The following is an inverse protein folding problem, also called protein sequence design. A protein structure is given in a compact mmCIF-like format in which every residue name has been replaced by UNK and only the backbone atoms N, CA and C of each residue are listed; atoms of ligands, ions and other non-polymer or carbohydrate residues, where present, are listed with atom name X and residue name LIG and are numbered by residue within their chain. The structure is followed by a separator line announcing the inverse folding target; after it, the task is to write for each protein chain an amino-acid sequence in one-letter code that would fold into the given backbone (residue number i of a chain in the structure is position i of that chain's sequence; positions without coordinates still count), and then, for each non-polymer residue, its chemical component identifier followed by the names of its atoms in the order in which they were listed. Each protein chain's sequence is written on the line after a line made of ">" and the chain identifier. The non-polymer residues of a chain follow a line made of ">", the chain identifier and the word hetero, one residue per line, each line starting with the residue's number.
data_IF_687468035246
#
_entry.id   IF_687468035246
#
_cell.length_a   1.000
_cell.length_b   1.000
_cell.length_c   1.000
_cell.angle_alpha   90.00
_cell.angle_beta   90.00
_cell.angle_gamma   90.00
#
_symmetry.space_group_name_H-M   'P 1'
#
loop_
_entity.id
_entity.type
_entity.pdbx_description
1 polymer ?
#
# COMPACT_ATOMS: atom_id res chain seq x y z
N UNK A 1 18.38 -2.00 -15.88
CA UNK A 1 17.90 -3.62 -15.87
C UNK A 1 18.37 -3.61 -14.56
N UNK A 2 16.92 -4.45 -14.06
CA UNK A 2 16.48 -5.04 -12.92
C UNK A 2 17.81 -5.96 -12.49
N UNK A 3 18.54 -6.21 -11.37
CA UNK A 3 19.45 -6.66 -10.68
C UNK A 3 19.00 -7.40 -9.44
N UNK A 4 18.46 -7.01 -9.02
CA UNK A 4 17.63 -7.82 -7.56
C UNK A 4 17.37 -9.26 -7.60
N UNK A 5 17.44 -10.30 -6.99
CA UNK A 5 17.51 -11.47 -7.27
C UNK A 5 15.82 -11.23 -6.88
N UNK A 6 15.28 -10.84 -5.48
CA UNK A 6 13.89 -10.62 -5.13
C UNK A 6 13.09 -10.00 -6.08
N UNK A 7 13.57 -8.76 -6.21
CA UNK A 7 12.81 -7.94 -7.32
C UNK A 7 12.82 -9.05 -8.92
N UNK A 8 13.58 -9.60 -8.89
CA UNK A 8 13.03 -10.15 -10.32
C UNK A 8 12.44 -11.18 -10.18
N UNK A 9 12.13 -12.09 -9.07
CA UNK A 9 10.99 -12.88 -9.09
C UNK A 9 9.89 -12.61 -8.58
N UNK A 10 9.44 -11.36 -8.06
CA UNK A 10 8.52 -10.75 -7.83
C UNK A 10 8.25 -9.76 -9.12
N UNK A 11 8.81 -9.59 -10.06
CA UNK A 11 8.40 -9.17 -11.88
C UNK A 11 8.21 -10.43 -12.29
N UNK A 12 8.94 -11.62 -11.98
CA UNK A 12 7.68 -12.63 -12.90
C UNK A 12 6.74 -13.03 -12.58
N UNK A 13 6.76 -12.90 -11.13
CA UNK A 13 5.15 -13.00 -10.61
C UNK A 13 4.06 -11.92 -11.09
N UNK A 14 4.66 -10.94 -11.16
CA UNK A 14 3.56 -10.20 -11.76
C UNK A 14 3.37 -9.86 -13.47
N UNK A 15 4.08 -10.75 -13.83
CA UNK A 15 4.55 -10.29 -15.81
C UNK A 15 3.95 -11.61 -15.93
N UNK A 16 3.27 -12.82 -14.54
CA UNK A 16 2.20 -14.15 -15.13
C UNK A 16 1.03 -13.57 -14.91
N UNK A 17 0.46 -13.14 -13.47
CA UNK A 17 -0.46 -13.01 -13.24
C UNK A 17 -0.19 -11.37 -12.87
N UNK A 18 -0.79 -10.11 -13.30
CA UNK A 18 -0.88 -8.46 -12.88
C UNK A 18 -2.26 -8.65 -12.14
N UNK A 19 -1.60 -8.19 -11.05
CA UNK A 19 -2.89 -7.88 -9.89
C UNK A 19 -2.79 -6.34 -9.75
N UNK A 20 -3.94 -6.19 -8.97
CA UNK A 20 -5.23 -6.19 -9.00
C UNK A 20 -5.63 -6.67 -10.15
N UNK A 21 -6.89 -7.63 -10.47
CA UNK A 21 -7.80 -7.35 -11.72
C UNK A 21 -8.82 -6.93 -11.49
N UNK A 22 -8.96 -5.74 -11.79
CA UNK A 22 -10.81 -4.99 -11.37
C UNK A 22 -11.62 -4.62 -13.11
N UNK A 23 -12.14 -4.46 -13.01
CA UNK A 23 -13.49 -4.35 -13.78
C UNK A 23 -13.67 -2.17 -14.07
N UNK A 24 -13.77 -1.79 -12.93
CA UNK A 24 -14.05 -0.81 -12.37
C UNK A 24 -13.26 -0.28 -11.64
N UNK A 25 -12.36 1.34 -11.29
CA UNK A 25 -12.10 1.95 -10.81
C UNK A 25 -12.81 3.01 -10.01
N UNK A 26 -12.25 3.30 -9.00
CA UNK A 26 -13.35 4.87 -8.39
C UNK A 26 -12.38 5.91 -9.24
N UNK A 27 -12.82 6.51 -10.21
CA UNK A 27 -12.68 8.27 -10.86
C UNK A 27 -13.35 9.13 -10.45
N UNK A 28 -12.63 9.80 -9.78
CA UNK A 28 -12.92 11.18 -9.47
C UNK A 28 -13.16 12.09 -10.51
N UNK A 29 -14.33 12.61 -11.07
CA UNK A 29 -14.76 13.79 -11.66
C UNK A 29 -13.88 14.81 -11.88
N UNK A 30 -12.83 15.63 -12.37
CA UNK A 30 -12.18 16.89 -12.02
C UNK A 30 -12.84 17.68 -11.31
N UNK A 31 -13.75 17.85 -11.00
CA UNK A 31 -15.01 19.10 -10.57
C UNK A 31 -15.13 19.00 -8.92
N UNK A 32 -14.72 17.28 -8.45
CA UNK A 32 -14.48 16.97 -7.55
C UNK A 32 -13.61 16.39 -6.66
N UNK A 33 -12.37 16.97 -7.78
CA UNK A 33 -11.21 16.98 -6.69
C UNK A 33 -10.72 17.89 -6.03
N UNK A 34 -9.68 17.42 -5.06
CA UNK A 34 -9.46 18.92 -4.01
C UNK A 34 -8.31 18.74 -4.26
N UNK A 35 -7.53 19.83 -3.56
CA UNK A 35 -6.15 20.10 -3.34
C UNK A 35 -5.78 19.19 -2.40
N UNK A 36 -4.49 18.73 -2.94
CA UNK A 36 -3.73 17.67 -2.05
C UNK A 36 -3.60 18.07 -0.35
N UNK A 37 -3.34 19.00 0.23
CA UNK A 37 -3.79 19.24 1.71
C UNK A 37 -4.99 18.65 2.19
N UNK A 38 -6.42 18.91 1.57
CA UNK A 38 -7.65 18.72 2.52
C UNK A 38 -7.56 17.29 2.15
N UNK A 39 -6.96 16.19 1.24
CA UNK A 39 -7.22 14.81 1.30
C UNK A 39 -6.54 14.11 2.36
N UNK A 40 -4.95 14.82 2.48
CA UNK A 40 -4.40 14.29 3.63
C UNK A 40 -5.01 14.75 5.35
N UNK A 41 -5.77 15.80 5.01
CA UNK A 41 -6.65 16.06 6.35
C UNK A 41 -7.44 15.38 7.03
N UNK A 42 -8.35 15.20 5.53
CA UNK A 42 -9.21 14.05 5.71
C UNK A 42 -9.42 12.58 6.29
N UNK A 43 -7.89 12.35 5.81
CA UNK A 43 -8.00 10.97 5.61
C UNK A 43 -7.01 10.88 7.05
N UNK A 44 -6.01 11.61 7.32
CA UNK A 44 -5.47 11.86 8.96
C UNK A 44 -6.42 12.25 10.20
N UNK A 45 -5.78 12.16 11.57
CA UNK A 45 -6.31 12.90 12.41
C UNK A 45 -6.36 13.82 13.08
N UNK A 46 -4.70 14.63 11.97
CA UNK A 46 -4.66 15.56 12.57
C UNK A 46 -4.93 16.89 11.86
N UNK A 47 -5.58 18.03 12.65
CA UNK A 47 -6.44 19.17 11.94
C UNK A 47 -5.76 19.83 10.89
N UNK A 48 -4.33 20.36 11.66
CA UNK A 48 -3.42 21.04 10.82
C UNK A 48 -2.34 21.22 10.53
N UNK A 49 -1.93 19.56 9.76
CA UNK A 49 -0.55 19.25 9.45
C UNK A 49 0.12 20.63 8.74
N UNK A 50 1.43 21.03 9.10
CA UNK A 50 2.16 21.90 8.68
C UNK A 50 2.62 21.33 7.88
N UNK A 51 1.56 21.79 6.46
CA UNK A 51 1.76 21.85 5.29
C UNK A 51 2.54 23.00 4.47
N UNK A 52 3.60 22.67 3.30
CA UNK A 52 4.17 23.46 2.27
C UNK A 52 3.15 23.73 1.74
N UNK A 53 2.81 25.31 1.83
CA UNK A 53 1.97 26.32 1.33
C UNK A 53 1.92 26.25 -0.24
N UNK A 54 2.70 25.43 -1.34
CA UNK A 54 2.74 25.19 -2.36
C UNK A 54 1.52 24.12 -2.15
N UNK A 55 0.98 23.41 -1.81
CA UNK A 55 0.21 21.81 -1.58
C UNK A 55 -1.23 22.35 -0.92
N UNK A 56 -1.40 23.55 -0.42
CA UNK A 56 -2.44 24.13 0.19
C UNK A 56 -3.29 25.44 -1.04
N UNK A 57 -2.56 25.68 -1.91
CA UNK A 57 -3.23 26.44 -2.80
C UNK A 57 -3.85 25.78 -3.72
N UNK A 58 -5.10 26.42 -4.05
CA UNK A 58 -6.16 25.66 -5.24
C UNK A 58 -5.59 25.56 -6.99
N UNK A 59 -5.04 26.33 -6.96
CA UNK A 59 -3.78 26.18 -7.96
C UNK A 59 -2.55 25.40 -8.33
N UNK A 60 -2.26 24.93 -7.08
CA UNK A 60 -0.94 24.22 -7.48
C UNK A 60 -0.99 22.87 -8.41
N UNK A 61 0.04 22.36 -8.90
CA UNK A 61 0.08 21.57 -9.84
C UNK A 61 1.27 20.52 -8.80
N UNK A 62 0.33 19.40 -7.90
CA UNK A 62 1.43 18.63 -7.35
C UNK A 62 1.77 17.54 -8.19
N UNK A 63 3.29 17.47 -8.06
CA UNK A 63 3.64 15.83 -8.71
C UNK A 63 3.49 15.05 -7.91
N UNK A 64 2.97 13.63 -7.98
CA UNK A 64 2.64 12.67 -7.39
C UNK A 64 3.23 11.27 -8.16
N UNK A 65 4.15 10.80 -7.28
CA UNK A 65 4.36 9.27 -7.77
C UNK A 65 3.52 8.31 -6.80
N UNK A 66 3.52 6.96 -7.76
CA UNK A 66 2.72 6.23 -7.47
C UNK A 66 3.76 4.97 -7.40
N UNK A 67 4.25 4.58 -6.46
CA UNK A 67 5.76 3.63 -6.72
C UNK A 67 5.26 1.54 -6.52
N UNK A 68 4.94 1.32 -7.22
CA UNK A 68 4.79 -0.06 -7.51
C UNK A 68 3.09 -0.16 -7.65
N UNK A 69 2.76 0.56 -8.69
CA UNK A 69 1.23 1.20 -9.16
C UNK A 69 0.20 -0.25 -9.83
N UNK A 70 1.20 -1.17 -10.25
CA UNK A 70 0.28 -2.38 -10.43
C UNK A 70 -0.46 -2.41 -11.52
N UNK A 71 -1.67 -3.13 -11.50
CA UNK A 71 -2.70 -2.31 -12.75
C UNK A 71 -3.37 -1.02 -12.56
N UNK A 72 -2.69 -0.54 -11.83
CA UNK A 72 -3.16 1.04 -11.82
C UNK A 72 -4.81 1.70 -10.85
N UNK A 73 -4.58 0.80 -10.09
CA UNK A 73 -5.82 0.73 -9.44
C UNK A 73 -5.94 2.09 -8.84
N UNK A 74 -4.58 2.30 -7.83
CA UNK A 74 -4.23 3.54 -7.26
C UNK A 74 -3.79 4.68 -8.09
N UNK A 75 -3.30 4.51 -9.20
CA UNK A 75 -3.51 6.05 -10.76
C UNK A 75 -4.82 6.01 -10.61
N UNK A 76 -5.95 5.76 -11.15
CA UNK A 76 -7.15 6.09 -10.86
C UNK A 76 -7.33 6.55 -9.71
N UNK A 77 -7.08 6.21 -8.63
CA UNK A 77 -8.21 7.12 -7.04
C UNK A 77 -6.49 8.28 -6.95
N UNK A 78 -5.77 8.39 -7.89
CA UNK A 78 -5.38 9.54 -7.80
C UNK A 78 -5.78 10.75 -8.83
N UNK A 79 -6.90 10.42 -9.34
CA UNK A 79 -7.90 11.40 -10.31
C UNK A 79 -8.50 12.17 -8.94
N UNK A 80 -8.38 11.73 -7.49
CA UNK A 80 -9.17 12.83 -6.58
C UNK A 80 -8.16 14.01 -6.44
N UNK A 81 -6.63 13.99 -6.46
CA UNK A 81 -6.06 15.11 -6.51
C UNK A 81 -6.26 16.10 -7.31
N UNK A 82 -6.62 17.35 -7.54
CA UNK A 82 -6.84 18.32 -8.12
C UNK A 82 -5.11 18.70 -8.68
N UNK A 83 -5.50 19.45 -10.18
CA UNK A 83 -4.62 19.84 -10.81
C UNK A 83 -3.36 18.80 -10.83
N UNK A 84 -3.11 17.33 -10.23
CA UNK A 84 -1.68 16.67 -10.01
C UNK A 84 -1.15 16.51 -11.52
N UNK A 85 0.09 16.19 -11.53
CA UNK A 85 0.97 15.64 -12.39
C UNK A 85 1.48 14.33 -11.91
N UNK A 86 1.19 13.06 -12.21
CA UNK A 86 1.30 11.83 -11.84
C UNK A 86 2.31 11.09 -12.81
N UNK A 87 3.52 10.35 -11.83
CA UNK A 87 4.48 9.65 -12.62
C UNK A 87 4.05 8.02 -11.68
N UNK A 88 3.88 7.18 -12.34
CA UNK A 88 3.52 6.12 -11.63
C UNK A 88 4.47 4.83 -12.45
N UNK A 89 4.57 3.99 -11.47
CA UNK A 89 6.11 3.22 -11.64
C UNK A 89 5.64 1.48 -11.52
N UNK A 90 6.29 0.46 -11.76
CA UNK A 90 5.97 -0.89 -11.60
C UNK A 90 7.20 -1.78 -12.31
N UNK A 91 7.29 -2.57 -11.51
CA UNK A 91 8.21 -3.23 -12.19
C UNK A 91 7.54 -4.49 -12.81
N UNK A 92 6.30 -4.79 -13.43
CA UNK A 92 5.99 -5.16 -14.24
C UNK A 92 5.36 -4.95 -15.93
N UNK A 93 5.99 -5.32 -16.90
CA UNK A 93 5.18 -4.62 -17.98
C UNK A 93 4.06 -4.83 -18.16
N UNK A 94 3.53 -5.84 -17.99
CA UNK A 94 2.71 -6.39 -18.44
C UNK A 94 1.02 -5.62 -17.28
N UNK A 95 1.46 -5.70 -16.36
CA UNK A 95 0.89 -4.87 -15.03
C UNK A 95 1.15 -3.22 -15.69
N UNK A 96 1.90 -2.46 -16.30
CA UNK A 96 1.62 -1.47 -16.42
C UNK A 96 1.11 -1.16 -17.98
N UNK A 97 0.99 -2.71 -18.62
CA UNK A 97 0.43 -2.42 -20.00
C UNK A 97 -1.38 -2.38 -19.76
N UNK A 98 -1.34 -3.09 -18.54
CA UNK A 98 -2.98 -3.02 -17.83
C UNK A 98 -3.45 -1.71 -17.44
N UNK A 99 -1.86 -0.94 -16.66
CA UNK A 99 -2.48 0.36 -15.99
C UNK A 99 -2.64 1.00 -17.53
N UNK A 100 -1.83 1.07 -18.15
CA UNK A 100 -2.10 2.05 -19.71
C UNK A 100 -3.93 1.98 -20.06
N UNK A 101 -4.04 0.83 -20.74
CA UNK A 101 -5.33 0.36 -20.70
C UNK A 101 -6.90 1.08 -19.87
N UNK A 102 -6.20 1.35 -18.59
CA UNK A 102 -7.22 2.16 -17.45
C UNK A 102 -7.26 3.28 -17.49
N UNK A 103 -6.08 3.79 -17.68
CA UNK A 103 -6.02 5.30 -17.84
C UNK A 103 -6.39 5.72 -18.91
N UNK A 104 -6.12 5.31 -19.96
CA UNK A 104 -7.00 5.73 -20.91
C UNK A 104 -8.63 5.82 -21.22
N UNK A 105 -9.06 4.37 -20.45
CA UNK A 105 -10.12 3.94 -20.22
C UNK A 105 -11.33 5.65 -19.58
N UNK A 106 -10.45 5.97 -19.01
CA UNK A 106 -10.75 7.04 -17.66
C UNK A 106 -10.37 8.34 -18.53
N UNK A 107 -9.76 8.51 -19.31
CA UNK A 107 -9.53 9.38 -20.34
C UNK A 107 -8.61 10.11 -19.10
N UNK A 108 -7.37 9.59 -18.24
CA UNK A 108 -6.48 10.41 -17.88
C UNK A 108 -5.47 11.45 -18.43
N UNK A 109 -5.03 12.25 -18.67
CA UNK A 109 -4.36 12.93 -19.75
C UNK A 109 -2.54 13.31 -18.67
N UNK A 110 -2.88 13.12 -17.80
CA UNK A 110 -1.80 13.62 -16.98
C UNK A 110 -1.39 12.80 -15.85
N UNK A 111 -1.07 11.27 -17.04
CA UNK A 111 0.26 10.33 -16.62
C UNK A 111 0.68 9.53 -16.80
N UNK A 112 1.91 10.03 -16.45
CA UNK A 112 3.65 8.97 -17.22
C UNK A 112 3.26 7.90 -16.52
N UNK A 113 3.73 6.58 -17.46
CA UNK A 113 3.90 5.22 -16.97
C UNK A 113 5.44 5.25 -17.22
N UNK A 114 6.21 4.35 -15.79
CA UNK A 114 7.33 3.76 -16.35
C UNK A 114 7.76 2.54 -15.95
N UNK A 115 8.26 1.59 -16.46
CA UNK A 115 8.93 0.41 -16.19
C UNK A 115 10.33 0.97 -15.35
N UNK A 116 10.33 0.34 -13.89
CA UNK A 116 11.20 0.99 -12.88
C UNK A 116 11.48 0.37 -11.43
N UNK A 117 12.22 -0.25 -10.98
CA UNK A 117 12.42 -0.90 -9.76
C UNK A 117 12.64 0.38 -8.62
N UNK A 118 11.78 0.27 -7.68
CA UNK A 118 11.80 0.85 -6.39
C UNK A 118 13.16 1.73 -6.38
N UNK A 119 14.41 0.43 -5.88
CA UNK A 119 15.56 0.84 -5.55
C UNK A 119 16.36 1.33 -6.53
N UNK A 120 16.03 1.57 -8.01
CA UNK A 120 16.17 2.17 -8.87
C UNK A 120 15.91 3.79 -8.78
N UNK A 121 14.95 4.50 -7.70
CA UNK A 121 14.27 6.12 -7.90
C UNK A 121 15.16 6.46 -8.16
N UNK A 122 16.35 6.44 -8.46
CA UNK A 122 17.23 7.74 -8.54
C UNK A 122 17.52 7.92 -10.56
N UNK A 123 16.76 7.10 -10.74
CA UNK A 123 16.60 7.36 -12.07
C UNK A 123 15.56 8.67 -12.75
N UNK A 124 14.69 8.58 -11.59
CA UNK A 124 13.58 9.34 -11.64
C UNK A 124 14.07 11.08 -11.80
N UNK A 125 13.65 11.48 -12.64
CA UNK A 125 13.83 13.25 -13.10
C UNK A 125 13.50 13.89 -12.10
N UNK A 126 11.81 14.02 -11.78
CA UNK A 126 11.58 14.52 -10.57
C UNK A 126 12.04 14.43 -9.41
N UNK A 127 11.44 15.11 -8.64
CA UNK A 127 11.46 15.13 -7.02
C UNK A 127 9.38 15.72 -6.75
N UNK A 128 9.35 15.08 -5.63
CA UNK A 128 7.50 14.74 -5.86
C UNK A 128 7.29 15.46 -4.27
N UNK A 129 5.92 15.65 -4.32
CA UNK A 129 5.25 16.68 -3.41
C UNK A 129 4.45 15.20 -2.78
N UNK A 130 3.80 14.67 -3.04
CA UNK A 130 3.96 13.05 -2.36
C UNK A 130 4.03 12.11 -3.27
N UNK A 131 3.99 10.61 -2.35
CA UNK A 131 4.73 9.54 -2.88
C UNK A 131 3.51 8.59 -2.30
N UNK A 132 2.62 7.67 -3.56
CA UNK A 132 2.25 6.82 -2.89
C UNK A 132 2.51 5.50 -2.66
N UNK A 133 3.25 4.51 -1.85
CA UNK A 133 3.55 3.17 -2.00
C UNK A 133 2.43 2.32 -1.09
N UNK A 134 1.39 1.70 -1.67
CA UNK A 134 0.59 0.78 -0.71
C UNK A 134 0.64 -0.47 -1.33
N UNK A 135 0.97 -1.57 -0.78
CA UNK A 135 1.15 -3.20 -0.70
C UNK A 135 2.22 -3.07 -1.72
N UNK A 136 3.28 -3.12 -1.57
CA UNK A 136 4.59 -2.64 -2.54
C UNK A 136 5.99 -3.28 -1.64
N UNK A 137 6.22 -2.34 -0.81
CA UNK A 137 7.52 -2.52 0.33
C UNK A 137 7.85 -4.04 1.09
N UNK A 138 6.61 -4.10 1.59
CA UNK A 138 6.86 -5.55 2.20
C UNK A 138 7.17 -6.74 1.38
N UNK A 139 7.09 -7.05 0.34
CA UNK A 139 7.42 -7.31 -1.06
C UNK A 139 9.29 -7.59 -1.12
N UNK A 140 9.17 -6.57 -0.89
CA UNK A 140 10.91 -6.30 -1.18
C UNK A 140 11.75 -6.96 -0.25
N UNK A 141 12.92 -7.21 -0.87
CA UNK A 141 14.53 -7.71 -0.35
C UNK A 141 14.57 -7.36 1.12
N UNK A 142 14.47 -5.72 1.17
CA UNK A 142 14.39 -5.26 2.37
C UNK A 142 13.99 -3.39 2.19
N UNK A 143 13.10 -3.73 2.58
CA UNK A 143 11.25 -2.47 2.73
C UNK A 143 13.03 -1.25 3.30
N UNK A 144 13.49 -1.25 3.95
CA UNK A 144 13.87 0.21 4.26
C UNK A 144 15.17 0.89 3.25
N UNK A 145 15.64 -0.01 2.72
CA UNK A 145 16.13 0.21 0.93
C UNK A 145 15.07 0.73 0.23
N UNK A 146 14.16 0.20 -0.24
CA UNK A 146 12.93 0.58 -0.67
C UNK A 146 12.23 2.19 -0.22
N UNK A 147 12.23 2.40 0.79
CA UNK A 147 11.73 3.31 1.39
C UNK A 147 12.84 4.34 1.52
N UNK A 148 14.19 4.50 1.69
CA UNK A 148 15.15 5.11 1.73
C UNK A 148 15.53 5.48 -0.08
N UNK A 149 15.34 4.22 -0.66
CA UNK A 149 15.38 5.34 -2.04
C UNK A 149 14.15 6.18 -2.44
N UNK A 150 12.79 5.63 -2.60
CA UNK A 150 11.57 6.88 -2.43
C UNK A 150 12.16 7.71 -1.28
N UNK A 151 12.31 8.06 -0.22
CA UNK A 151 12.65 9.34 0.56
C UNK A 151 13.16 9.83 0.21
N UNK A 152 14.71 9.66 -0.85
CA UNK A 152 15.08 10.85 -1.48
C UNK A 152 14.33 10.92 -3.00
N UNK A 153 13.50 10.46 -3.17
CA UNK A 153 12.64 11.80 -4.43
C UNK A 153 11.71 12.56 -3.61
N UNK A 154 11.40 12.28 -2.11
CA UNK A 154 10.18 13.14 -1.77
C UNK A 154 10.75 14.68 -1.33
N UNK A 155 10.28 15.47 -1.58
CA UNK A 155 10.84 17.22 -1.10
C UNK A 155 10.69 17.11 0.23
N UNK A 156 11.35 18.13 0.91
CA UNK A 156 11.28 18.75 2.56
C UNK A 156 9.55 19.27 2.36
N UNK A 157 9.23 18.92 3.02
CA UNK A 157 7.68 19.18 3.52
C UNK A 157 6.67 18.52 2.94
N UNK A 158 7.26 17.21 1.84
CA UNK A 158 6.36 15.92 1.46
C UNK A 158 5.97 15.24 2.00
N UNK A 159 4.66 14.73 1.17
CA UNK A 159 3.83 13.12 2.23
C UNK A 159 4.09 12.00 1.63
N UNK A 160 4.49 10.94 2.66
CA UNK A 160 3.74 9.52 2.02
C UNK A 160 3.00 9.38 2.57
N UNK A 161 2.42 8.66 1.06
CA UNK A 161 0.72 7.44 1.94
C UNK A 161 1.29 5.80 1.75
N UNK A 162 1.60 5.41 2.62
CA UNK A 162 2.31 4.09 2.90
C UNK A 162 1.18 2.99 2.91
N UNK A 163 1.06 1.73 2.74
CA UNK A 163 1.09 0.93 2.97
C UNK A 163 1.41 -0.64 2.93
N UNK A 164 1.65 -1.19 4.28
CA UNK A 164 2.28 -2.02 4.87
C UNK A 164 1.16 -3.31 5.71
N UNK A 165 1.61 -4.40 5.68
CA UNK A 165 1.45 -5.95 6.23
C UNK A 165 1.19 -5.25 7.72
N UNK A 166 -0.17 -5.77 8.58
CA UNK A 166 0.16 -5.64 9.99
C UNK A 166 0.12 -7.30 10.34
N UNK A 167 1.81 -7.09 11.15
CA UNK A 167 1.57 -8.94 11.69
C UNK A 167 0.65 -9.65 12.31
N UNK A 168 -0.35 -8.63 13.17
CA UNK A 168 -1.16 -9.36 13.67
C UNK A 168 -2.46 -9.52 13.18
N UNK A 169 -2.87 -8.84 11.94
CA UNK A 169 -4.11 -8.91 11.33
C UNK A 169 -3.70 -10.03 9.87
N UNK A 170 -2.10 -10.52 9.80
CA UNK A 170 -1.91 -11.24 8.82
C UNK A 170 -1.83 -13.07 9.62
N UNK A 171 -1.95 -12.96 10.83
CA UNK A 171 -2.06 -14.28 11.47
C UNK A 171 -2.50 -15.48 10.47
N UNK A 172 -3.64 -15.23 10.14
CA UNK A 172 -4.17 -16.79 9.26
C UNK A 172 -3.55 -16.60 8.04
N UNK A 173 -3.30 -15.55 7.50
CA UNK A 173 -2.41 -16.09 6.37
C UNK A 173 -0.74 -16.67 6.30
N UNK A 174 -0.30 -16.54 7.51
CA UNK A 174 0.78 -16.39 7.76
C UNK A 174 0.80 -18.21 8.04
N UNK A 175 -0.19 -18.32 9.01
CA UNK A 175 -0.48 -20.08 9.09
C UNK A 175 -0.84 -20.91 8.05
N UNK A 176 -1.88 -20.08 7.02
CA UNK A 176 -2.11 -20.77 5.26
C UNK A 176 -0.74 -21.16 4.95
N UNK A 177 0.10 -19.66 4.60
CA UNK A 177 1.64 -19.66 3.92
C UNK A 177 2.55 -20.82 4.64
N UNK A 178 2.53 -21.21 5.91
CA UNK A 178 3.32 -22.45 6.21
C UNK A 178 2.64 -23.89 6.23
N UNK A 179 1.51 -23.75 5.94
CA UNK A 179 0.53 -25.06 5.66
C UNK A 179 1.00 -25.61 4.41
N UNK A 180 0.96 -24.05 3.10
CA UNK A 180 1.28 -24.56 1.81
C UNK A 180 3.01 -25.33 2.10
N UNK A 181 3.59 -24.68 2.75
CA UNK A 181 5.04 -24.78 2.44
C UNK A 181 5.26 -26.34 2.88
N UNK A 182 4.81 -26.46 3.92
CA UNK A 182 4.67 -27.94 4.85
C UNK A 182 4.43 -28.75 3.93
N UNK A 183 3.32 -28.79 3.11
CA UNK A 183 2.67 -29.44 2.20
C UNK A 183 3.34 -29.79 0.82
N UNK A 184 4.35 -29.01 0.52
CA UNK A 184 4.97 -28.28 -0.98
C UNK A 184 4.05 -28.09 -1.84
N UNK A 185 3.20 -27.39 -1.80
CA UNK A 185 1.82 -26.77 -2.62
C UNK A 185 2.60 -26.11 -3.53
N UNK A 186 2.73 -26.12 -4.91
CA UNK A 186 3.74 -25.00 -5.59
C UNK A 186 2.73 -24.27 -6.10
N UNK A 187 3.09 -23.34 -6.33
CA UNK A 187 2.59 -21.81 -6.55
C UNK A 187 1.80 -21.79 -8.26
N UNK A 188 1.43 -22.81 -8.69
CA UNK A 188 0.60 -23.53 -10.14
C UNK A 188 -0.72 -23.58 -9.73
N UNK A 189 -1.48 -22.76 -11.01
CA UNK A 189 -3.02 -22.87 -11.03
C UNK A 189 -3.91 -24.33 -10.85
N UNK A 190 -3.15 -25.49 -10.62
CA UNK A 190 -3.62 -26.72 -9.83
C UNK A 190 -3.61 -26.87 -8.46
N UNK A 191 -2.20 -26.37 -8.02
CA UNK A 191 -1.36 -26.78 -7.17
C UNK A 191 -2.60 -25.02 -6.01
N UNK A 192 -2.87 -24.38 -6.56
CA UNK A 192 -3.71 -22.98 -5.75
C UNK A 192 -5.26 -23.81 -5.67
N UNK A 193 -5.44 -24.15 -6.94
CA UNK A 193 -6.93 -24.85 -6.77
C UNK A 193 -7.13 -25.96 -5.48
N UNK A 194 -6.04 -26.67 -5.57
CA UNK A 194 -5.94 -27.66 -4.36
C UNK A 194 -5.85 -27.53 -2.98
N UNK A 195 -4.98 -26.28 -2.50
CA UNK A 195 -5.29 -25.54 -1.35
C UNK A 195 -6.37 -24.87 -1.63
N UNK A 196 -7.27 -23.86 -2.10
CA UNK A 196 -8.61 -23.52 -1.85
C UNK A 196 -9.26 -24.82 -1.74
N UNK A 197 -9.73 -25.88 -2.32
CA UNK A 197 -10.17 -26.83 -1.98
C UNK A 197 -10.04 -27.25 -0.25
N UNK A 198 -8.83 -27.63 -0.12
CA UNK A 198 -8.51 -27.93 1.65
C UNK A 198 -9.28 -26.86 2.57
N UNK A 199 -8.88 -25.67 1.97
CA UNK A 199 -9.13 -24.28 2.92
C UNK A 199 -10.66 -24.65 2.59
N UNK A 200 -11.76 -25.30 2.14
CA UNK A 200 -12.95 -25.34 2.10
C UNK A 200 -13.92 -25.95 2.78
N UNK A 201 -13.05 -27.72 2.71
CA UNK A 201 -13.22 -28.81 3.15
C UNK A 201 -12.91 -28.86 4.33
N UNK A 202 -11.81 -27.59 4.96
CA UNK A 202 -11.25 -27.72 6.69
C UNK A 202 -12.60 -27.94 7.45
N UNK A 203 -13.29 -28.78 8.10
CA UNK A 203 -13.99 -28.98 9.08
C UNK A 203 -13.43 -28.59 9.90
N UNK A 204 -12.24 -28.70 10.87
CA UNK A 204 -11.69 -27.84 11.68
C UNK A 204 -11.75 -26.40 12.12
N UNK A 205 -12.20 -25.80 10.92
CA UNK A 205 -12.24 -23.72 11.71
C UNK A 205 -10.63 -23.16 11.22
N UNK A 206 -10.02 -24.08 11.16
CA UNK A 206 -8.47 -23.42 11.32
C UNK A 206 -8.09 -22.17 10.55
N UNK A 207 -8.37 -22.77 9.07
CA UNK A 207 -8.30 -22.15 7.71
C UNK A 207 -9.43 -21.47 7.31
N UNK A 208 -10.76 -21.65 7.11
CA UNK A 208 -12.25 -21.72 7.10
C UNK A 208 -12.36 -20.20 7.18
N UNK A 209 -11.69 -19.41 8.01
CA UNK A 209 -12.04 -17.81 8.63
C UNK A 209 -11.24 -17.04 6.85
N UNK A 210 -10.18 -18.45 6.24
CA UNK A 210 -8.89 -17.21 5.61
C UNK A 210 -9.98 -16.75 4.39
N UNK A 211 -10.83 -17.57 4.00
CA UNK A 211 -11.87 -17.37 3.18
C UNK A 211 -13.28 -16.60 3.20
N UNK A 212 -13.50 -16.34 4.60
CA UNK A 212 -14.19 -15.41 5.08
C UNK A 212 -13.86 -14.06 5.15
N UNK A 213 -12.34 -13.69 5.67
CA UNK A 213 -11.85 -12.49 5.86
C UNK A 213 -11.41 -12.17 4.74
N UNK A 214 -10.97 -12.95 3.63
CA UNK A 214 -9.98 -11.99 2.64
C UNK A 214 -10.74 -12.54 1.25
N UNK A 215 -11.80 -11.36 0.76
CA UNK A 215 -11.89 -11.51 -1.16
C UNK A 215 -11.24 -11.92 -1.94
N UNK A 216 -9.60 -11.89 -1.85
CA UNK A 216 -9.16 -12.09 -2.79
C UNK A 216 -9.11 -13.82 -2.62
N UNK A 217 -9.04 -14.31 -1.47
CA UNK A 217 -9.14 -15.86 -1.87
C UNK A 217 -9.94 -16.78 -3.01
N UNK A 218 -11.04 -15.98 -3.56
CA UNK A 218 -11.70 -16.24 -4.40
C UNK A 218 -11.45 -16.02 -5.87
N UNK A 219 -10.16 -15.73 -6.04
CA UNK A 219 -9.91 -15.80 -7.44
C UNK A 219 -8.46 -16.58 -7.38
N UNK A 220 -7.94 -16.89 -8.45
CA UNK A 220 -6.49 -17.57 -8.40
C UNK A 220 -5.35 -16.67 -8.69
N UNK A 221 -6.14 -15.51 -9.17
CA UNK A 221 -4.50 -14.39 -9.20
C UNK A 221 -4.62 -13.39 -7.69
N UNK A 222 -5.71 -13.67 -7.03
CA UNK A 222 -6.08 -13.34 -5.56
C UNK A 222 -4.96 -14.04 -4.70
N UNK A 223 -5.99 -15.18 -5.00
CA UNK A 223 -4.83 -16.20 -3.85
C UNK A 223 -4.06 -16.80 -4.13
N UNK A 224 -2.99 -16.27 -5.02
CA UNK A 224 -2.07 -16.47 -5.48
C UNK A 224 -1.13 -15.15 -4.83
N UNK A 225 -1.69 -14.28 -4.89
CA UNK A 225 -1.02 -13.03 -4.11
C UNK A 225 -0.82 -13.23 -2.16
N UNK A 226 -2.44 -13.34 -2.13
CA UNK A 226 -2.20 -13.44 -0.75
C UNK A 226 -1.88 -14.46 -0.21
N UNK A 227 -1.27 -15.92 -0.69
CA UNK A 227 -0.67 -17.22 0.11
C UNK A 227 0.45 -17.77 -0.57
N UNK A 228 0.63 -17.23 -1.83
CA UNK A 228 1.63 -17.97 -2.73
C UNK A 228 2.53 -16.96 -3.03
N UNK A 229 2.61 -15.96 -2.55
CA UNK A 229 3.66 -14.82 -2.56
C UNK A 229 5.03 -14.80 -2.40
N UNK A 230 6.09 -14.64 -3.49
CA UNK A 230 7.57 -15.02 -2.88
C UNK A 230 8.16 -14.07 -1.68
N UNK A 231 7.73 -12.81 -1.65
CA UNK A 231 8.36 -12.63 -0.11
C UNK A 231 7.34 -11.40 0.48
N UNK A 232 7.43 -11.73 1.63
CA UNK A 232 5.98 -11.21 2.79
C UNK A 232 6.88 -10.17 3.55
N UNK A 233 7.43 -8.81 4.19
CA UNK A 233 7.41 -8.98 5.32
C UNK A 233 6.32 -8.27 6.05
N UNK A 234 6.17 -8.35 7.57
CA UNK A 234 5.08 -7.93 8.23
C UNK A 234 5.48 -7.33 9.63
N UNK A 235 5.03 -6.13 9.45
CA UNK A 235 4.97 -5.09 10.33
C UNK A 235 4.28 -5.30 11.95
N UNK A 236 4.90 -4.72 12.78
CA UNK A 236 4.19 -4.23 13.85
C UNK A 236 4.35 -2.40 14.33
N UNK A 237 3.63 -2.05 15.12
CA UNK A 237 3.32 -0.50 15.27
C UNK A 237 5.34 -0.16 15.73
N UNK A 238 5.95 -1.13 16.56
CA UNK A 238 7.49 -0.86 17.11
C UNK A 238 8.01 -0.92 16.03
N UNK A 239 8.05 -1.99 14.94
CA UNK A 239 8.73 -1.91 13.88
C UNK A 239 8.89 -0.61 12.47
N UNK A 240 7.64 -0.68 12.59
CA UNK A 240 6.94 0.81 11.58
C UNK A 240 7.23 2.04 12.14
N UNK A 241 7.69 2.39 13.81
CA UNK A 241 8.38 3.56 14.48
C UNK A 241 10.17 3.61 13.94
N UNK A 242 10.59 2.19 14.21
CA UNK A 242 11.82 2.08 13.73
C UNK A 242 12.27 2.65 12.13
N UNK A 243 11.43 2.03 11.18
CA UNK A 243 11.52 2.13 9.96
C UNK A 243 11.25 3.73 9.94
N UNK A 244 10.59 4.37 10.11
CA UNK A 244 9.79 5.81 9.94
C UNK A 244 11.15 6.89 10.69
N UNK A 245 11.47 6.67 11.85
CA UNK A 245 12.79 7.59 12.52
C UNK A 245 14.19 7.38 11.87
N UNK A 246 14.48 5.88 11.30
CA UNK A 246 15.58 5.88 10.28
C UNK A 246 15.91 6.57 8.97
N UNK A 247 14.24 6.78 8.05
CA UNK A 247 13.80 7.72 7.67
C UNK A 247 13.64 9.36 7.90
N UNK A 248 13.86 9.97 9.32
CA UNK A 248 13.29 10.57 9.66
C UNK A 248 12.17 11.25 9.21
N UNK A 249 10.97 10.29 9.22
CA UNK A 249 9.67 10.82 8.78
C UNK A 249 8.88 10.28 9.63
N UNK A 250 7.85 11.95 9.91
CA UNK A 250 7.00 12.01 11.06
C UNK A 250 5.73 11.42 10.66
N UNK A 251 5.09 10.18 11.58
CA UNK A 251 3.95 9.72 10.95
C UNK A 251 2.69 10.91 11.77
N UNK A 252 2.10 10.69 10.27
CA UNK A 252 0.43 11.41 10.79
C UNK A 252 -0.46 10.83 10.94
N UNK A 253 -0.60 9.58 10.90
CA UNK A 253 -1.96 9.21 11.42
C UNK A 253 -2.07 7.70 10.46
N UNK A 254 -3.28 6.46 11.38
CA UNK A 254 -3.77 5.71 10.25
C UNK A 254 -4.44 6.85 9.55
N UNK A 255 -5.29 5.63 8.21
CA UNK A 255 -6.55 5.83 7.79
C UNK A 255 -7.21 4.55 8.21
N UNK A 256 -8.12 5.41 8.99
CA UNK A 256 -9.08 4.30 9.56
C UNK A 256 -10.71 4.86 9.75
N UNK A 257 -11.39 3.84 10.11
CA UNK A 257 -12.99 4.38 10.20
C UNK A 257 -13.30 5.33 11.35
N UNK A 258 -13.73 6.56 11.21
CA UNK A 258 -14.26 7.69 12.26
C UNK A 258 -14.56 6.96 13.37
N UNK A 259 -15.47 5.28 13.89
CA UNK A 259 -15.61 4.45 14.70
C UNK A 259 -14.70 4.29 15.91
N UNK A 260 -13.78 3.49 14.67
CA UNK A 260 -11.99 2.92 15.71
C UNK A 260 -11.15 4.16 15.70
N UNK A 261 -11.22 5.50 15.25
CA UNK A 261 -10.41 6.16 15.74
C UNK A 261 -11.08 7.08 17.10
N UNK A 262 -12.17 7.09 16.93
CA UNK A 262 -13.37 7.66 18.64
C UNK A 262 -13.25 6.67 19.44
N UNK A 263 -12.44 5.26 18.85
CA UNK A 263 -12.91 4.26 20.07
C UNK A 263 -11.40 4.32 20.66
N UNK A 264 -10.10 4.70 19.87
CA UNK A 264 -8.99 5.10 20.10
C UNK A 264 -8.79 6.18 20.85
N UNK A 265 -9.19 7.05 20.78
CA UNK A 265 -9.52 8.51 21.36
C UNK A 265 -9.73 8.42 22.74
N UNK A 266 -11.08 7.61 22.84
CA UNK A 266 -11.80 7.04 24.43
C UNK A 266 -10.51 6.61 25.36
N UNK A 267 -9.66 5.16 24.55
CA UNK A 267 -8.98 5.28 25.44
C UNK A 267 -7.46 5.55 25.50
N UNK A 268 -6.99 6.78 24.72
CA UNK A 268 -6.18 7.36 24.81
C UNK A 268 -6.25 8.52 24.53
N UNK A 269 -6.85 9.78 25.44
CA UNK A 269 -7.37 11.04 25.46
C UNK A 269 -6.35 12.13 25.63
N UNK A 270 -4.80 11.80 26.02
CA UNK A 270 -3.51 12.40 25.95
C UNK A 270 -3.22 12.83 24.41
N UNK A 271 -3.74 11.60 23.27
CA UNK A 271 -3.09 11.36 22.17
C UNK A 271 -4.10 11.98 21.07
N UNK A 272 -4.66 12.90 20.95
CA UNK A 272 -5.67 13.35 20.57
C UNK A 272 -5.87 13.46 18.82
N UNK A 273 -4.08 13.40 18.43
CA UNK A 273 -3.94 13.50 17.44
C UNK A 273 -3.78 11.91 16.58
N UNK A 274 -3.68 10.78 17.61
CA UNK A 274 -3.70 9.87 17.54
C UNK A 274 -2.42 9.38 16.24
N UNK A 275 -1.30 9.98 17.22
CA UNK A 275 0.05 9.55 16.07
C UNK A 275 1.20 9.15 16.93
N UNK A 276 1.21 8.73 18.38
CA UNK A 276 1.67 8.02 19.04
C UNK A 276 1.83 6.45 18.67
N UNK A 277 2.38 5.75 18.12
CA UNK A 277 2.52 4.30 17.48
C UNK A 277 2.78 3.25 18.00
N UNK A 278 3.46 3.42 19.65
CA UNK A 278 3.27 2.48 20.92
C UNK A 278 1.81 2.56 21.56
N UNK A 279 1.23 3.90 21.48
CA UNK A 279 -0.82 3.91 21.92
C UNK A 279 -1.01 3.04 20.71
N UNK A 280 -0.82 2.96 19.50
CA UNK A 280 -1.82 2.20 18.59
C UNK A 280 -1.57 0.86 18.58
N UNK A 281 0.07 0.32 18.84
CA UNK A 281 0.51 -1.27 19.29
C UNK A 281 -0.59 -1.65 20.35
N UNK A 282 -0.33 -1.12 21.62
CA UNK A 282 -1.46 -1.43 22.51
C UNK A 282 -3.46 -1.56 22.00
N UNK A 283 -3.46 -0.63 21.45
CA UNK A 283 -4.80 -0.58 21.24
C UNK A 283 -5.00 -1.59 20.27
N UNK A 284 -4.10 -2.31 19.15
CA UNK A 284 -4.05 -3.34 18.32
C UNK A 284 -3.89 -4.70 19.33
N UNK A 285 -3.47 -4.54 20.09
CA UNK A 285 -3.48 -5.95 20.61
C UNK A 285 -4.23 -6.47 21.01
N UNK A 286 -5.25 -4.85 21.90
CA UNK A 286 -6.32 -5.34 22.51
C UNK A 286 -7.63 -5.28 21.51
N UNK A 287 -7.86 -4.94 20.31
CA UNK A 287 -8.61 -5.03 19.58
C UNK A 287 -8.08 -5.93 18.59
N UNK A 288 -7.70 -7.06 18.07
CA UNK A 288 -7.18 -7.48 16.76
C UNK A 288 -7.29 -7.10 15.30
N UNK A 289 -9.06 -6.75 14.98
CA UNK A 289 -9.86 -6.07 13.87
C UNK A 289 -9.25 -4.82 13.59
N UNK A 290 -8.82 -3.88 14.50
CA UNK A 290 -8.14 -2.77 14.07
C UNK A 290 -7.95 -2.98 13.00
N UNK A 291 -7.16 -3.50 12.26
CA UNK A 291 -6.28 -3.51 10.79
C UNK A 291 -6.67 -4.65 10.19
N UNK A 292 -7.90 -4.49 8.79
CA UNK A 292 -8.30 -6.06 8.39
C UNK A 292 -7.56 -6.87 8.14
N UNK A 293 -6.04 -5.94 7.34
CA UNK A 293 -4.90 -6.59 6.67
C UNK A 293 -3.59 -5.38 7.06
N UNK A 294 -4.30 -4.49 6.57
CA UNK A 294 -2.54 -3.46 6.48
C UNK A 294 -2.51 -2.49 7.01
N UNK A 295 -1.58 -1.74 7.82
CA UNK A 295 -1.67 -0.44 8.05
C UNK A 295 -1.49 0.51 6.65
N UNK A 296 -2.31 1.65 6.80
CA UNK A 296 -2.73 2.68 6.13
C UNK A 296 -2.41 3.93 6.91
N UNK A 297 -1.55 4.51 5.91
CA UNK A 297 -0.98 5.58 7.29
C UNK A 297 -0.37 7.05 5.99
N UNK A 298 -0.73 7.99 6.49
CA UNK A 298 0.14 9.11 5.90
C UNK A 298 1.40 9.23 7.02
N UNK A 299 2.69 10.07 6.30
CA UNK A 299 3.83 10.19 6.69
C UNK A 299 4.19 11.22 6.34
N UNK A 300 5.22 12.03 6.98
CA UNK A 300 5.43 13.58 6.61
C UNK A 300 7.08 13.37 6.66
N UNK A 301 7.90 13.94 5.64
CA UNK A 301 9.12 14.65 5.38
C UNK A 301 9.60 15.61 5.83
N UNK A 302 10.07 16.03 7.00
CA UNK A 302 10.35 17.45 8.20
C UNK A 302 11.37 18.57 6.81
N UNK A 303 11.05 19.50 7.10
CA UNK A 303 11.75 20.97 6.16
C UNK A 303 13.04 20.58 6.77
#
# INVERSE_FOLDING_TARGET
>A
KITNEVSLDVQQMYEENPYPRYKHADHTHPLFAKPTAEFISLETTIENPSFCNELSTPNSSPKILIAGCGTGNQIINASRYKNAQITAIDISTNSLAYAARKVQETNMRNVRLQQLDILDANQLQDIYDVIECSGVLHHMQNPAEGLAALNSKLKPGGYFKIGLYSKLARQKVSAARKLIKNLGIQSTPEGIRDFRKQVFDDDQHELKDLSELASDFYSLSECRDLCFHVQEHQFTTETLEKLLETERLAFCGFMLPKSIKAAYQHCFPEDSNGTSLSNWGEFESNNPSTFQSMYQFWAYKPL
#
